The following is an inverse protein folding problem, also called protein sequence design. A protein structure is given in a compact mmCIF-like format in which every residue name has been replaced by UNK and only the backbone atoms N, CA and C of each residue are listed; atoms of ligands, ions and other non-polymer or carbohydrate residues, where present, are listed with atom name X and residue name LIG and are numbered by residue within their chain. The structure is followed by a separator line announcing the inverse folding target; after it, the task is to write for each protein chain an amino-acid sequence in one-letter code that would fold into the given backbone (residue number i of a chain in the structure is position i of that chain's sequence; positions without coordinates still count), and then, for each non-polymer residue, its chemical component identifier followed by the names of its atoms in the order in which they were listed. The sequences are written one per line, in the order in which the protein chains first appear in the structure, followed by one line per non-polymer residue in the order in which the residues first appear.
data_IF_886309062316
#
_entry.id   IF_886309062316
#
_cell.length_a   1.000
_cell.length_b   1.000
_cell.length_c   1.000
_cell.angle_alpha   90.00
_cell.angle_beta   90.00
_cell.angle_gamma   90.00
#
_symmetry.space_group_name_H-M   'P 1'
#
loop_
_entity.id
_entity.type
_entity.pdbx_description
1 polymer ?
#
# COMPACT_ATOMS: atom_id res chain seq x y z
N UNK A 1 12.84 6.31 -8.25
CA UNK A 1 12.82 5.33 -7.07
C UNK A 1 11.91 6.20 -5.87
N UNK A 2 12.06 7.21 -5.48
CA UNK A 2 11.46 8.37 -4.44
C UNK A 2 10.05 8.25 -5.16
N UNK A 3 9.62 8.21 -5.73
CA UNK A 3 8.11 8.39 -6.66
C UNK A 3 6.97 8.04 -5.97
N UNK A 4 7.58 6.71 -5.48
CA UNK A 4 5.61 5.91 -4.36
C UNK A 4 5.47 6.50 -3.68
N UNK A 5 6.46 7.17 -2.83
CA UNK A 5 6.11 7.42 -1.25
C UNK A 5 5.84 9.09 -1.41
N UNK A 6 4.25 9.65 -0.56
CA UNK A 6 4.45 10.59 -1.19
C UNK A 6 3.46 11.40 0.40
N UNK A 7 4.20 11.36 1.33
CA UNK A 7 4.42 12.21 2.76
C UNK A 7 3.15 13.50 2.11
N UNK A 8 2.19 13.84 3.22
CA UNK A 8 1.89 14.93 3.03
C UNK A 8 1.77 15.22 5.10
N UNK A 9 1.88 16.95 5.00
CA UNK A 9 1.82 17.84 5.62
C UNK A 9 0.19 17.58 6.37
N UNK A 10 -0.55 17.08 6.12
CA UNK A 10 -2.35 16.84 6.50
C UNK A 10 -2.00 15.31 7.65
N UNK A 11 -0.50 15.45 7.77
CA UNK A 11 -0.19 13.76 9.21
C UNK A 11 -0.30 12.64 8.53
N UNK A 12 -0.57 12.42 6.96
CA UNK A 12 -0.95 10.95 6.15
C UNK A 12 0.74 10.83 5.37
N UNK A 13 0.79 9.32 4.91
CA UNK A 13 1.93 8.78 3.80
C UNK A 13 0.57 8.29 2.65
N UNK A 14 0.92 8.80 1.65
CA UNK A 14 0.60 7.85 0.18
C UNK A 14 1.34 7.09 -0.33
N UNK A 15 1.38 5.43 -0.35
CA UNK A 15 1.97 4.72 -0.78
C UNK A 15 1.70 4.38 -2.18
N UNK A 16 1.90 5.04 -3.77
CA UNK A 16 1.60 4.30 -4.99
C UNK A 16 1.90 3.55 -5.60
N UNK A 17 1.03 2.46 -5.04
CA UNK A 17 1.06 1.14 -6.12
C UNK A 17 1.59 1.13 -7.97
N UNK A 18 1.98 0.52 -8.04
CA UNK A 18 2.32 0.25 -9.89
C UNK A 18 3.46 -1.24 -9.50
N UNK A 19 3.45 -1.97 -10.78
CA UNK A 19 4.62 -3.07 -10.73
C UNK A 19 5.63 -2.64 -10.18
N UNK A 20 6.50 -1.91 -11.30
CA UNK A 20 7.85 -1.24 -9.95
C UNK A 20 7.82 -0.86 -8.71
N UNK A 21 7.13 -0.05 -8.16
CA UNK A 21 6.96 0.20 -7.02
C UNK A 21 6.56 -1.44 -6.05
N UNK A 22 6.21 -2.51 -6.50
CA UNK A 22 5.65 -3.77 -5.88
C UNK A 22 7.24 -4.70 -5.97
N UNK A 23 7.68 -4.26 -7.06
CA UNK A 23 9.55 -4.55 -7.00
C UNK A 23 10.44 -4.54 -5.58
N UNK A 24 10.50 -2.96 -5.67
CA UNK A 24 10.77 -2.03 -4.56
C UNK A 24 10.31 -2.20 -2.77
N UNK A 25 8.88 -3.05 -2.96
CA UNK A 25 8.66 -3.17 -1.73
C UNK A 25 8.94 -4.72 -1.48
N UNK A 26 9.41 -5.35 -2.45
CA UNK A 26 10.03 -7.08 -2.53
C UNK A 26 11.23 -6.95 -1.69
N UNK A 27 11.93 -6.14 -2.66
CA UNK A 27 13.78 -5.49 -2.08
C UNK A 27 14.10 -5.76 -0.70
N UNK A 28 12.42 -5.09 0.06
CA UNK A 28 12.39 -4.73 1.14
C UNK A 28 13.22 -2.91 1.77
N UNK A 29 13.48 -2.27 0.75
CA UNK A 29 14.36 -1.57 0.93
C UNK A 29 13.35 0.16 1.08
N UNK A 30 11.96 -0.27 1.15
CA UNK A 30 10.58 0.90 1.31
C UNK A 30 10.77 1.18 2.81
N UNK A 31 10.88 0.05 3.83
CA UNK A 31 10.68 -0.23 5.15
C UNK A 31 11.72 1.50 5.66
N UNK A 32 12.81 1.14 5.82
CA UNK A 32 13.72 2.33 6.49
C UNK A 32 13.55 4.05 5.35
N UNK A 33 12.86 4.04 4.46
CA UNK A 33 11.96 5.42 4.12
C UNK A 33 10.55 5.32 4.83
N UNK A 34 10.08 4.25 4.79
CA UNK A 34 8.88 4.73 5.51
C UNK A 34 8.89 5.25 6.87
N UNK A 35 9.91 4.35 7.68
CA UNK A 35 10.09 4.59 8.97
C UNK A 35 10.61 6.11 9.04
N UNK A 36 11.48 6.63 8.66
CA UNK A 36 11.71 7.96 8.10
C UNK A 36 10.81 9.35 7.93
N UNK A 37 9.82 9.00 7.10
CA UNK A 37 9.13 9.57 6.71
C UNK A 37 7.82 9.68 8.58
N UNK A 38 7.50 8.32 8.78
CA UNK A 38 6.75 8.01 9.92
C UNK A 38 7.26 9.19 11.37
N UNK A 39 8.30 9.17 11.62
CA UNK A 39 9.07 9.87 12.92
C UNK A 39 9.29 11.06 12.11
N UNK A 40 9.23 11.74 11.08
CA UNK A 40 9.42 13.10 10.45
C UNK A 40 8.02 13.88 10.60
N UNK A 41 6.97 13.34 10.44
CA UNK A 41 5.82 14.29 9.69
C UNK A 41 4.44 13.51 10.27
N UNK A 42 4.72 12.85 11.63
CA UNK A 42 3.40 12.67 12.53
C UNK A 42 2.65 11.90 12.14
N UNK A 43 2.88 11.24 11.28
CA UNK A 43 2.08 10.61 10.39
C UNK A 43 1.18 9.56 11.47
N UNK A 44 -0.46 9.61 11.33
CA UNK A 44 -1.15 8.70 12.02
C UNK A 44 -2.05 7.72 10.79
N UNK A 45 -1.78 7.80 9.35
CA UNK A 45 -2.62 7.25 8.06
C UNK A 45 -1.72 7.14 7.43
N UNK A 46 -1.62 5.71 6.62
CA UNK A 46 -1.42 5.25 5.20
C UNK A 46 -2.04 4.99 3.72
N UNK A 47 -2.11 5.74 2.99
CA UNK A 47 -2.86 5.70 1.73
C UNK A 47 -2.78 5.16 1.07
N UNK A 48 -2.73 3.81 0.59
CA UNK A 48 -2.44 2.82 -0.73
C UNK A 48 -3.21 3.06 -1.91
N UNK A 49 -2.12 3.63 -2.64
CA UNK A 49 -3.34 4.17 -3.68
C UNK A 49 -2.94 3.39 -4.88
N UNK A 50 -4.10 2.43 -5.16
CA UNK A 50 -3.93 1.38 -6.56
C UNK A 50 -4.38 1.88 -7.78
N UNK A 51 -4.31 3.26 -8.01
CA UNK A 51 -5.11 3.78 -9.16
C UNK A 51 -4.34 3.73 -10.58
N UNK A 52 -3.44 2.86 -10.49
CA UNK A 52 -2.23 2.67 -11.80
C UNK A 52 -2.09 0.99 -11.71
N UNK A 53 -3.11 0.47 -11.29
CA UNK A 53 -3.13 -1.41 -11.22
C UNK A 53 -4.70 -1.70 -11.73
N UNK A 54 -4.21 -2.34 -12.94
CA UNK A 54 -5.36 -2.89 -13.55
C UNK A 54 -5.38 -4.70 -13.11
N UNK A 55 -4.17 -4.75 -12.89
CA UNK A 55 -4.15 -6.11 -12.35
C UNK A 55 -3.11 -6.44 -11.81
N UNK A 56 -2.69 -7.62 -10.56
CA UNK A 56 -1.49 -8.23 -9.80
C UNK A 56 -1.63 -9.59 -10.05
N UNK A 57 -0.15 -10.25 -9.92
CA UNK A 57 -0.45 -11.37 -10.19
C UNK A 57 -0.41 -11.87 -8.26
N UNK A 58 -0.38 -13.00 -8.46
CA UNK A 58 -0.82 -13.71 -6.80
C UNK A 58 1.12 -13.45 -6.59
N UNK A 59 2.08 -13.33 -6.80
CA UNK A 59 3.08 -12.91 -5.55
C UNK A 59 3.45 -11.31 -5.70
N UNK A 60 2.62 -10.35 -6.33
CA UNK A 60 2.03 -8.99 -6.51
C UNK A 60 1.60 -8.78 -5.17
N UNK A 61 0.30 -9.56 -5.34
CA UNK A 61 -0.46 -9.62 -4.11
C UNK A 61 0.00 -9.77 -3.11
N UNK A 62 0.84 -11.10 -2.74
CA UNK A 62 1.47 -11.61 -1.81
C UNK A 62 2.74 -10.18 -0.98
N UNK A 63 3.35 -9.34 -1.69
CA UNK A 63 3.88 -8.25 -1.68
C UNK A 63 3.11 -6.89 -1.44
N UNK A 64 1.99 -6.76 -1.35
CA UNK A 64 1.08 -5.84 -0.99
C UNK A 64 0.81 -6.39 0.14
N UNK A 65 0.46 -7.42 0.34
CA UNK A 65 -0.24 -7.95 1.78
C UNK A 65 0.82 -7.74 2.69
N UNK A 66 2.13 -7.94 2.76
CA UNK A 66 3.17 -8.30 3.20
C UNK A 66 3.82 -6.36 4.09
N UNK A 67 3.47 -5.78 2.62
CA UNK A 67 3.67 -4.16 3.28
C UNK A 67 2.24 -3.73 4.08
N UNK A 68 1.05 -4.44 3.66
CA UNK A 68 0.02 -3.84 4.68
C UNK A 68 -0.18 -4.00 6.11
N UNK A 69 0.44 -5.76 6.27
CA UNK A 69 0.72 -6.45 7.05
C UNK A 69 1.82 -5.83 7.96
N UNK A 70 2.93 -5.30 7.70
CA UNK A 70 3.75 -4.73 8.37
C UNK A 70 3.31 -2.90 8.39
N UNK A 71 2.44 -2.33 7.90
CA UNK A 71 1.88 -1.40 8.35
C UNK A 71 1.24 -1.12 9.35
N UNK A 72 0.22 -2.42 9.67
CA UNK A 72 -0.56 -2.42 10.35
C UNK A 72 0.10 -2.93 11.85
N UNK A 73 0.85 -3.91 11.95
CA UNK A 73 1.84 -3.50 13.48
C UNK A 73 2.53 -2.16 13.49
N UNK A 74 2.41 -1.14 13.09
CA UNK A 74 2.85 -0.05 13.26
C UNK A 74 1.27 1.11 14.09
N UNK A 75 0.24 0.84 14.31
CA UNK A 75 -0.80 1.23 14.97
C UNK A 75 -1.59 2.26 13.39
N UNK A 76 -1.02 2.56 12.56
CA UNK A 76 -1.20 3.33 11.64
C UNK A 76 -2.98 2.72 10.66
N UNK A 77 -3.77 3.74 10.89
CA UNK A 77 -4.71 3.91 9.76
C UNK A 77 -4.24 3.74 8.61
N UNK A 78 -4.92 2.17 8.29
CA UNK A 78 -4.57 1.79 6.38
C UNK A 78 -6.08 2.33 5.55
N UNK A 79 -5.89 2.90 4.58
CA UNK A 79 -6.72 3.25 3.75
C UNK A 79 -6.59 2.98 2.17
N UNK A 80 -7.97 2.20 1.02
CA UNK A 80 -7.17 1.87 0.22
C UNK A 80 -7.88 2.87 -0.89
N UNK A 81 -7.47 3.47 -1.99
CA UNK A 81 -8.27 4.01 -3.14
C UNK A 81 -7.44 3.59 -4.55
N UNK A 82 -8.54 4.25 -5.11
CA UNK A 82 -8.35 3.99 -6.56
C UNK A 82 -8.54 2.50 -6.98
N UNK A 83 -9.08 1.60 -6.24
CA UNK A 83 -9.32 -0.04 -6.84
C UNK A 83 -10.46 0.10 -7.80
N UNK A 84 -9.95 -0.21 -8.65
CA UNK A 84 -10.86 -0.60 -9.69
C UNK A 84 -11.15 -1.84 -9.92
N UNK A 85 -12.49 -2.37 -10.42
CA UNK A 85 -13.49 -3.55 -10.24
C UNK A 85 -12.80 -4.60 -11.15
N UNK A 86 -11.85 -4.48 -11.99
CA UNK A 86 -11.09 -5.18 -12.58
C UNK A 86 -10.20 -5.95 -11.17
N UNK A 87 -9.43 -4.88 -10.72
CA UNK A 87 -8.61 -5.14 -9.71
C UNK A 87 -8.91 -6.27 -8.65
N UNK A 88 -9.98 -5.78 -7.79
CA UNK A 88 -10.87 -6.46 -7.00
C UNK A 88 -11.56 -7.40 -7.29
N UNK A 89 -11.82 -8.35 -8.33
CA UNK A 89 -12.05 -9.60 -8.97
C UNK A 89 -10.88 -10.10 -9.10
N UNK A 90 -9.47 -9.62 -9.97
CA UNK A 90 -8.32 -10.05 -9.93
C UNK A 90 -7.61 -10.34 -8.59
N UNK A 91 -7.87 -10.37 -7.39
CA UNK A 91 -7.45 -10.23 -6.04
C UNK A 91 -8.51 -11.80 -5.44
N UNK A 92 -9.67 -11.26 -6.00
CA UNK A 92 -10.82 -11.90 -5.44
C UNK A 92 -10.64 -13.57 -6.10
N UNK A 93 -10.41 -13.83 -7.38
CA UNK A 93 -10.09 -14.64 -7.91
C UNK A 93 -9.03 -15.70 -7.88
N UNK A 94 -7.98 -14.72 -7.24
CA UNK A 94 -6.42 -15.56 -6.89
C UNK A 94 -7.33 -16.10 -5.53
N UNK A 95 -8.11 -15.87 -4.88
CA UNK A 95 -8.59 -16.57 -3.53
C UNK A 95 -7.44 -15.63 -1.88
N UNK A 96 -6.66 -14.69 -2.37
CA UNK A 96 -6.29 -13.48 -1.65
C UNK A 96 -7.25 -12.23 -1.14
N UNK A 97 -7.87 -12.35 0.27
CA UNK A 97 -8.07 -11.25 0.63
C UNK A 97 -7.41 -10.34 1.43
N UNK A 98 -7.35 -8.84 0.95
CA UNK A 98 -6.70 -7.69 1.16
C UNK A 98 -7.05 -7.84 2.75
N UNK A 99 -5.88 -7.23 3.74
CA UNK A 99 -6.54 -7.35 5.17
C UNK A 99 -7.37 -6.20 5.18
N UNK A 100 -8.62 -6.14 5.41
CA UNK A 100 -9.36 -4.90 4.94
C UNK A 100 -9.67 -4.27 6.50
N UNK A 101 -9.11 -3.08 6.35
CA UNK A 101 -9.51 -1.77 6.99
C UNK A 101 -10.57 -0.90 5.89
N UNK A 102 -11.61 -0.68 6.56
CA UNK A 102 -13.32 -0.63 6.10
C UNK A 102 -13.00 0.11 4.84
N UNK A 103 -13.43 -0.64 3.62
CA UNK A 103 -13.81 0.13 2.30
C UNK A 103 -15.29 0.97 2.79
N UNK A 104 -15.22 1.98 2.97
CA UNK A 104 -16.33 2.73 2.91
C UNK A 104 -16.68 3.34 1.43
N UNK A 105 -18.10 3.25 1.49
CA UNK A 105 -18.64 3.50 -0.24
C UNK A 105 -18.04 4.86 -0.50
#
# INVERSE_FOLDING_TARGET
MDQCLRPSNKGFLTIVIDHESLEFVSSGEIFPLIDDILANYRTSKVVIDLNNVVYLSKSEIMTLNNLVGSLHLLALEIEYTGMSHKLSLSITTQGVNLASSQISP
#
